data_IF_563796502858
#
_entry.id   IF_563796502858
#
_cell.length_a   1.000
_cell.length_b   1.000
_cell.length_c   1.000
_cell.angle_alpha   90.00
_cell.angle_beta   90.00
_cell.angle_gamma   90.00
#
_symmetry.space_group_name_H-M   'P 1'
#
loop_
_entity.id
_entity.type
_entity.pdbx_description
1 polymer ?
#
# COMPACT_ATOMS: atom_id res chain seq x y z
N UNK A 1 -25.06 5.79 -17.06
CA UNK A 1 -23.59 5.57 -16.70
C UNK A 1 -23.05 3.88 -16.85
N UNK A 2 -21.59 3.84 -17.42
CA UNK A 2 -20.96 2.85 -17.75
C UNK A 2 -20.87 1.53 -16.48
N UNK A 3 -20.52 0.46 -16.25
CA UNK A 3 -20.22 -0.27 -15.61
C UNK A 3 -19.02 0.17 -14.74
N UNK A 4 -18.07 0.16 -15.64
CA UNK A 4 -16.73 0.64 -14.76
C UNK A 4 -16.61 2.29 -13.96
N UNK A 5 -17.55 3.12 -14.70
CA UNK A 5 -18.24 4.15 -14.25
C UNK A 5 -18.74 3.78 -12.24
N UNK A 6 -19.58 2.93 -12.71
CA UNK A 6 -19.78 2.32 -11.68
C UNK A 6 -19.19 1.46 -10.39
N UNK A 7 -18.75 0.97 -10.65
CA UNK A 7 -17.28 0.29 -10.59
C UNK A 7 -16.39 1.40 -9.10
N UNK A 8 -15.81 2.24 -10.08
CA UNK A 8 -14.90 3.28 -9.45
C UNK A 8 -15.63 4.39 -8.17
N UNK A 9 -17.34 4.41 -8.68
CA UNK A 9 -18.22 5.27 -7.29
C UNK A 9 -17.94 4.61 -6.64
N UNK A 10 -18.64 3.20 -6.33
CA UNK A 10 -18.65 2.49 -5.25
C UNK A 10 -16.96 2.15 -4.74
N UNK A 11 -15.88 2.24 -5.08
CA UNK A 11 -14.37 2.19 -4.80
C UNK A 11 -14.40 3.48 -3.46
N UNK A 12 -14.63 4.51 -4.75
CA UNK A 12 -14.85 5.95 -3.49
C UNK A 12 -16.17 5.59 -2.29
N UNK A 13 -16.80 5.09 -2.12
CA UNK A 13 -17.39 4.90 -1.36
C UNK A 13 -16.78 4.05 -0.35
N UNK A 14 -16.22 3.01 -0.80
CA UNK A 14 -15.33 1.67 0.22
C UNK A 14 -13.83 2.75 0.90
N UNK A 15 -13.48 3.83 0.46
CA UNK A 15 -12.93 5.08 0.82
C UNK A 15 -13.65 5.87 1.69
N UNK A 16 -14.27 5.70 2.10
CA UNK A 16 -15.49 6.80 2.71
C UNK A 16 -15.63 7.87 2.51
N UNK A 17 -15.64 8.35 1.08
CA UNK A 17 -16.29 8.95 0.77
C UNK A 17 -17.79 9.15 0.82
N UNK A 18 -18.24 10.63 0.91
CA UNK A 18 -20.02 10.52 1.20
C UNK A 18 -20.29 10.50 -0.49
N UNK A 19 -20.39 9.63 -1.17
CA UNK A 19 -20.79 9.49 -2.41
C UNK A 19 -22.89 8.82 -2.56
N UNK A 20 -23.30 9.56 -3.08
CA UNK A 20 -24.43 8.78 -3.09
C UNK A 20 -24.58 7.38 -4.27
N UNK A 21 -24.73 6.63 -3.39
CA UNK A 21 -25.21 5.22 -3.88
C UNK A 21 -26.06 4.76 -5.14
N UNK A 22 -27.24 5.38 -4.37
CA UNK A 22 -28.86 5.24 -4.77
C UNK A 22 -28.78 4.68 -6.09
N UNK A 23 -28.40 5.11 -7.27
CA UNK A 23 -28.43 4.65 -8.62
C UNK A 23 -27.32 3.89 -9.04
N UNK A 24 -26.44 3.64 -8.30
CA UNK A 24 -25.13 3.21 -8.70
C UNK A 24 -25.27 1.65 -8.25
N UNK A 25 -25.98 1.01 -6.96
CA UNK A 25 -26.55 0.03 -6.51
C UNK A 25 -27.73 -0.39 -7.41
N UNK A 26 -28.57 0.07 -7.31
CA UNK A 26 -29.66 -0.06 -8.89
C UNK A 26 -29.73 -0.82 -10.12
N UNK A 27 -28.19 -0.97 -10.66
CA UNK A 27 -27.40 -1.56 -12.15
C UNK A 27 -26.44 -2.02 -11.71
N UNK A 28 -25.50 -1.92 -10.53
CA UNK A 28 -24.27 -2.93 -10.33
C UNK A 28 -24.48 -4.32 -10.78
N UNK A 29 -23.61 -4.73 -11.85
CA UNK A 29 -23.32 -6.06 -11.55
C UNK A 29 -22.03 -6.52 -10.74
N UNK A 30 -22.74 -7.13 -9.88
CA UNK A 30 -21.98 -7.84 -8.44
C UNK A 30 -20.74 -9.00 -8.93
N UNK A 31 -21.24 -9.48 -9.86
CA UNK A 31 -20.54 -10.31 -10.39
C UNK A 31 -19.66 -9.46 -11.37
N UNK A 32 -19.19 -8.46 -12.17
CA UNK A 32 -18.39 -7.95 -12.93
C UNK A 32 -17.40 -6.94 -11.41
N UNK A 33 -17.84 -6.62 -10.49
CA UNK A 33 -17.53 -5.80 -9.41
C UNK A 33 -16.53 -7.03 -8.10
N UNK A 34 -17.15 -8.18 -8.75
CA UNK A 34 -16.26 -9.08 -7.47
C UNK A 34 -14.76 -9.13 -8.70
N UNK A 35 -14.89 -9.76 -9.72
CA UNK A 35 -13.66 -9.82 -10.97
C UNK A 35 -13.05 -8.87 -11.08
N UNK A 36 -13.64 -7.66 -10.99
CA UNK A 36 -12.73 -6.61 -10.88
C UNK A 36 -11.57 -6.79 -9.62
N UNK A 37 -12.32 -6.95 -8.58
CA UNK A 37 -11.98 -6.81 -6.98
C UNK A 37 -10.91 -7.86 -7.08
N UNK A 38 -11.13 -9.36 -7.65
CA UNK A 38 -9.93 -10.02 -7.76
C UNK A 38 -9.16 -9.84 -8.33
N UNK A 39 -9.16 -9.54 -9.46
CA UNK A 39 -8.28 -8.91 -10.55
C UNK A 39 -7.05 -7.48 -9.66
N UNK A 40 -7.63 -6.74 -9.16
CA UNK A 40 -7.28 -5.62 -8.63
C UNK A 40 -6.85 -5.91 -6.95
N UNK A 41 -6.45 -6.95 -6.26
CA UNK A 41 -7.06 -6.90 -5.36
C UNK A 41 -7.11 -6.55 -4.37
N UNK A 42 -8.68 -6.30 -3.90
CA UNK A 42 -9.19 -5.03 -3.14
C UNK A 42 -10.65 -5.60 -2.74
N UNK A 43 -10.51 -7.09 -2.45
CA UNK A 43 -12.10 -8.30 -2.70
C UNK A 43 -12.30 -7.77 -1.07
N UNK A 44 -11.15 -7.25 -0.28
CA UNK A 44 -11.44 -6.85 1.48
C UNK A 44 -11.81 -5.79 1.60
N UNK A 45 -11.75 -5.02 0.37
CA UNK A 45 -11.82 -3.23 0.86
C UNK A 45 -13.82 -3.38 0.09
N UNK A 46 -13.73 -4.20 -1.00
CA UNK A 46 -14.47 -4.01 -1.64
C UNK A 46 -15.75 -5.06 -0.67
N UNK A 47 -15.48 -5.54 0.11
CA UNK A 47 -16.45 -5.99 0.82
C UNK A 47 -16.80 -5.57 2.26
N UNK A 48 -15.97 -4.89 2.33
CA UNK A 48 -16.38 -3.78 3.87
C UNK A 48 -17.18 -2.82 3.30
N UNK A 49 -16.94 -2.57 1.75
CA UNK A 49 -18.20 -1.39 1.39
C UNK A 49 -19.42 -1.92 1.24
N UNK A 50 -19.47 -3.60 0.54
CA UNK A 50 -21.12 -4.03 1.07
C UNK A 50 -21.54 -3.78 2.20
N UNK A 51 -21.01 -4.37 3.45
CA UNK A 51 -21.51 -4.32 4.81
C UNK A 51 -21.88 -3.25 4.64
N UNK A 52 -21.25 -2.09 4.50
CA UNK A 52 -21.82 -0.73 4.82
C UNK A 52 -22.94 -0.08 4.12
N UNK A 53 -23.08 -0.77 3.27
CA UNK A 53 -24.27 -0.65 1.92
C UNK A 53 -25.41 -1.46 2.40
N UNK A 54 -24.84 -2.40 3.24
CA UNK A 54 -26.35 -3.22 3.43
C UNK A 54 -26.78 -2.52 4.89
N UNK A 55 -26.44 -1.56 5.27
CA UNK A 55 -26.98 -0.76 6.14
C UNK A 55 -27.31 0.71 5.87
N UNK A 56 -27.05 1.42 5.13
CA UNK A 56 -27.30 2.71 4.55
C UNK A 56 -27.94 2.65 3.15
N UNK A 57 -28.06 1.60 2.74
CA UNK A 57 -28.84 1.42 1.35
C UNK A 57 -29.32 0.35 1.09
N UNK A 58 -30.14 -0.47 2.37
CA UNK A 58 -31.01 -1.87 2.34
C UNK A 58 -32.14 -1.65 1.11
N UNK A 59 -32.53 -0.68 0.86
CA UNK A 59 -33.78 -0.98 -0.24
C UNK A 59 -33.32 -0.79 -1.39
N UNK A 60 -32.58 -0.41 -1.69
CA UNK A 60 -31.50 0.06 -3.09
C UNK A 60 -31.12 -1.61 -3.39
N UNK A 61 -30.00 -2.51 -2.25
CA UNK A 61 -29.75 -3.37 -2.44
C UNK A 61 -30.75 -4.43 -2.43
N UNK A 62 -32.25 -4.41 -1.88
CA UNK A 62 -33.24 -5.22 -2.26
C UNK A 62 -33.66 -5.16 -3.85
N UNK A 63 -33.60 -4.02 -4.37
CA UNK A 63 -33.92 -4.26 -5.86
C UNK A 63 -32.65 -4.74 -6.70
N UNK A 64 -31.77 -4.75 -6.45
CA UNK A 64 -30.67 -5.44 -7.04
C UNK A 64 -29.87 -6.41 -5.81
N UNK A 65 -30.14 -7.48 -5.36
CA UNK A 65 -29.41 -8.01 -4.83
C UNK A 65 -28.40 -8.73 -5.43
N UNK A 66 -27.14 -8.84 -4.28
CA UNK A 66 -25.85 -9.60 -4.26
C UNK A 66 -26.81 -11.27 -4.56
N UNK A 67 -26.39 -12.27 -5.72
CA UNK A 67 -26.58 -13.54 -5.44
C UNK A 67 -26.01 -13.92 -4.09
N UNK A 68 -26.41 -15.11 -3.68
CA UNK A 68 -26.54 -15.65 -2.40
C UNK A 68 -25.05 -16.38 -2.09
N UNK A 69 -24.44 -17.31 -3.55
CA UNK A 69 -23.61 -18.17 -3.48
C UNK A 69 -22.28 -16.83 -4.21
N UNK A 70 -22.41 -16.00 -4.64
CA UNK A 70 -21.72 -14.74 -4.82
C UNK A 70 -21.02 -14.47 -3.49
N UNK A 71 -22.18 -13.71 -2.57
CA UNK A 71 -21.92 -13.25 -1.40
C UNK A 71 -21.18 -14.40 -0.20
N UNK A 72 -21.49 -15.53 -0.67
CA UNK A 72 -20.81 -16.23 0.14
C UNK A 72 -19.41 -16.64 0.33
N UNK A 73 -19.01 -16.75 -1.45
CA UNK A 73 -17.88 -16.56 -1.80
C UNK A 73 -16.96 -15.34 -1.45
N UNK A 74 -18.08 -13.96 -1.58
CA UNK A 74 -16.73 -12.78 -1.22
C UNK A 74 -16.81 -12.73 0.03
N UNK A 75 -17.59 -13.45 0.92
CA UNK A 75 -17.41 -13.52 2.56
C UNK A 75 -16.41 -14.32 2.92
N UNK A 76 -16.56 -15.44 2.39
CA UNK A 76 -15.30 -16.54 2.71
C UNK A 76 -13.89 -15.89 2.68
N UNK A 77 -13.74 -15.64 1.10
CA UNK A 77 -12.27 -14.97 0.93
C UNK A 77 -11.74 -13.55 1.63
N UNK A 78 -12.93 -12.80 2.42
CA UNK A 78 -13.25 -11.64 3.10
C UNK A 78 -12.35 -11.99 4.56
N UNK A 79 -12.51 -13.43 5.00
CA UNK A 79 -12.44 -13.81 6.36
C UNK A 79 -11.02 -14.04 6.11
N UNK A 80 -10.60 -15.26 4.98
CA UNK A 80 -9.55 -15.43 4.76
C UNK A 80 -8.25 -14.20 4.77
N UNK A 81 -8.63 -13.28 4.16
CA UNK A 81 -7.72 -11.48 3.95
C UNK A 81 -7.29 -11.40 5.13
N UNK A 82 -8.47 -11.23 6.03
CA UNK A 82 -8.79 -11.22 7.81
C UNK A 82 -7.50 -12.36 8.59
N UNK A 83 -7.25 -13.49 8.53
CA UNK A 83 -6.93 -14.26 9.20
C UNK A 83 -5.42 -14.11 8.56
N UNK A 84 -4.77 -13.92 7.20
CA UNK A 84 -3.72 -13.85 6.42
C UNK A 84 -3.11 -12.85 7.24
N UNK A 85 -3.62 -11.55 7.13
CA UNK A 85 -3.54 -10.10 7.82
C UNK A 85 -3.01 -10.37 9.35
N UNK A 86 -3.54 -10.90 10.36
CA UNK A 86 -3.50 -11.63 11.35
C UNK A 86 -1.82 -12.02 11.73
N UNK A 87 -1.85 -13.09 10.66
CA UNK A 87 -0.92 -14.01 10.74
C UNK A 87 0.41 -12.99 10.65
N UNK A 88 0.36 -12.31 9.33
CA UNK A 88 1.64 -11.36 9.00
C UNK A 88 2.01 -10.34 9.46
N UNK A 89 1.00 -9.70 10.65
CA UNK A 89 0.79 -8.95 11.57
C UNK A 89 2.22 -9.32 13.06
N UNK A 90 2.21 -10.96 13.31
CA UNK A 90 2.32 -11.18 14.25
C UNK A 90 4.10 -11.62 13.62
N UNK A 91 4.49 -12.18 12.29
CA UNK A 91 5.48 -12.17 11.86
C UNK A 91 6.08 -11.24 11.81
N UNK A 92 5.76 -10.07 11.03
CA UNK A 92 6.11 -8.93 11.06
C UNK A 92 6.89 -7.96 12.59
N UNK A 93 6.19 -8.40 13.36
CA UNK A 93 6.28 -8.11 14.86
C UNK A 93 7.68 -8.85 15.18
N UNK A 94 7.42 -10.42 15.09
CA UNK A 94 8.64 -10.85 15.19
C UNK A 94 9.74 -10.65 14.64
N UNK A 95 9.58 -10.77 13.56
CA UNK A 95 10.91 -10.56 12.48
C UNK A 95 11.11 -9.12 13.20
N UNK A 96 10.62 -7.94 13.57
CA UNK A 96 11.41 -6.50 13.79
C UNK A 96 11.82 -6.73 15.29
N UNK A 97 11.29 -7.40 16.08
CA UNK A 97 12.01 -7.98 17.04
C UNK A 97 13.29 -8.54 17.19
N UNK A 98 13.25 -9.62 16.11
CA UNK A 98 14.23 -10.89 15.83
C UNK A 98 16.26 -9.71 15.58
N UNK A 99 15.15 -8.71 14.70
CA UNK A 99 16.59 -8.24 13.79
C UNK A 99 16.96 -7.10 14.77
N UNK A 100 16.02 -6.44 15.39
CA UNK A 100 16.80 -5.50 16.70
C UNK A 100 17.17 -6.30 17.36
N UNK A 101 17.03 -7.42 18.36
CA UNK A 101 17.81 -8.07 19.36
C UNK A 101 19.43 -8.92 18.45
N UNK A 102 19.22 -8.80 17.12
CA UNK A 102 20.56 -9.02 16.81
C UNK A 102 21.18 -7.30 16.41
N UNK A 103 21.07 -6.64 16.80
CA UNK A 103 21.97 -5.03 16.53
C UNK A 103 21.24 -4.99 15.58
N UNK A 104 20.33 -5.41 14.73
CA UNK A 104 20.08 -4.43 13.00
C UNK A 104 19.29 -4.07 12.95
N UNK A 105 19.02 -2.54 12.87
CA UNK A 105 17.94 -1.53 12.83
C UNK A 105 17.38 -1.70 11.65
N UNK A 106 15.85 -1.76 11.08
CA UNK A 106 15.33 -2.18 10.38
C UNK A 106 13.71 -1.51 10.10
N UNK A 107 13.06 -1.16 9.48
CA UNK A 107 11.60 -0.30 8.71
C UNK A 107 11.28 -1.55 7.92
N UNK A 108 9.68 -1.96 8.28
CA UNK A 108 8.67 -2.32 7.47
C UNK A 108 8.21 -1.46 6.79
N UNK A 109 8.61 -1.80 5.18
CA UNK A 109 7.62 -0.88 4.20
C UNK A 109 6.73 -1.19 3.41
N UNK A 110 6.01 -0.13 3.38
CA UNK A 110 4.78 -0.91 2.83
C UNK A 110 3.91 -1.75 3.67
N UNK A 111 2.90 -2.72 3.01
CA UNK A 111 2.30 -3.98 3.94
C UNK A 111 1.28 -3.57 4.93
N UNK A 112 2.20 -4.13 6.02
CA UNK A 112 1.43 -3.78 7.37
C UNK A 112 0.85 -2.34 7.81
N UNK A 113 2.57 -1.83 7.62
CA UNK A 113 2.38 -0.05 7.87
C UNK A 113 1.24 0.49 7.02
N UNK A 114 1.13 0.42 5.67
CA UNK A 114 -0.48 0.70 4.75
C UNK A 114 -1.56 0.13 5.34
N UNK A 115 -1.30 -1.15 5.93
CA UNK A 115 -2.90 -1.30 6.56
C UNK A 115 -2.71 -0.44 7.05
N UNK A 116 -2.81 -0.08 8.19
CA UNK A 116 -2.54 0.98 9.71
C UNK A 116 -3.35 2.61 8.85
N UNK A 117 -3.57 2.84 7.63
CA UNK A 117 -3.62 3.65 7.10
C UNK A 117 -5.70 3.71 6.82
N UNK A 118 -5.88 2.22 6.87
CA UNK A 118 -7.06 1.84 5.88
C UNK A 118 -8.13 2.22 7.25
N UNK A 119 -9.45 2.36 7.03
CA UNK A 119 -10.61 2.21 8.15
C UNK A 119 -10.76 0.68 8.96
N UNK A 120 -10.32 -0.05 7.90
CA UNK A 120 -10.19 -1.62 8.43
C UNK A 120 -8.95 -2.05 8.06
N UNK A 121 -7.88 -2.14 8.73
CA UNK A 121 -6.74 -2.60 8.25
C UNK A 121 -6.72 -4.01 7.73
N UNK A 122 -7.92 -4.87 8.38
CA UNK A 122 -7.85 -6.14 7.96
C UNK A 122 -8.43 -6.36 6.64
N UNK A 123 -8.87 -5.36 5.53
CA UNK A 123 -9.28 -5.53 4.19
C UNK A 123 -8.35 -5.29 3.37
N UNK A 124 -6.98 -4.58 3.66
CA UNK A 124 -6.08 -4.84 2.92
C UNK A 124 -5.52 -6.08 2.16
N UNK A 125 -5.40 -6.63 0.87
CA UNK A 125 -5.05 -7.62 0.95
C UNK A 125 -3.73 -7.52 1.24
N UNK A 126 -3.15 -8.49 2.22
CA UNK A 126 -1.50 -8.91 2.40
C UNK A 126 -1.24 -9.22 1.23
N UNK A 127 0.72 -9.38 1.10
CA UNK A 127 1.62 -9.57 0.17
C UNK A 127 2.52 -10.27 1.49
N UNK A 128 4.18 -9.85 0.50
CA UNK A 128 5.27 -10.13 1.75
C UNK A 128 5.82 -9.16 2.40
N UNK A 129 6.37 -9.42 3.38
CA UNK A 129 7.01 -8.66 4.42
C UNK A 129 8.30 -7.90 3.55
N UNK A 130 8.43 -6.34 2.97
CA UNK A 130 9.14 -5.93 2.90
C UNK A 130 10.41 -5.33 3.85
N UNK A 131 11.51 -5.48 4.05
CA UNK A 131 12.22 -5.25 5.33
C UNK A 131 13.24 -4.23 4.67
N UNK A 132 13.90 -3.05 4.94
CA UNK A 132 14.41 -2.10 4.83
C UNK A 132 15.44 -2.44 5.96
N UNK A 133 16.71 -3.25 6.20
CA UNK A 133 17.99 -3.03 7.09
C UNK A 133 18.53 -1.74 6.90
N UNK A 134 18.82 -0.98 7.85
CA UNK A 134 19.91 -0.04 7.93
C UNK A 134 21.78 -0.63 8.05
N UNK A 135 22.12 -1.57 7.17
CA UNK A 135 23.35 -2.29 7.30
C UNK A 135 23.80 -2.13 5.91
N UNK A 136 25.25 -2.51 6.12
CA UNK A 136 25.59 -2.75 4.74
C UNK A 136 25.36 -4.61 4.29
N UNK A 137 25.17 -4.44 2.88
CA UNK A 137 25.14 -5.52 1.90
C UNK A 137 25.14 -6.83 2.61
N UNK A 138 26.94 -6.81 2.75
CA UNK A 138 27.54 -7.89 3.59
C UNK A 138 27.02 -8.54 4.71
N UNK A 139 26.66 -6.94 5.81
CA UNK A 139 25.96 -7.69 6.55
C UNK A 139 24.60 -8.25 6.78
N UNK A 140 23.54 -7.85 6.13
CA UNK A 140 22.56 -8.25 5.76
C UNK A 140 22.45 -9.78 5.47
N UNK A 141 23.59 -9.72 4.33
CA UNK A 141 23.76 -11.38 3.26
C UNK A 141 24.66 -12.20 4.44
N UNK A 142 25.18 -12.31 5.02
CA UNK A 142 25.77 -12.83 6.59
C UNK A 142 24.77 -13.26 7.47
N UNK A 143 24.06 -12.04 7.97
CA UNK A 143 22.91 -12.32 8.33
C UNK A 143 21.79 -13.46 8.11
N UNK A 144 21.44 -13.03 7.24
CA UNK A 144 20.35 -13.88 6.06
C UNK A 144 20.83 -15.34 6.09
N UNK A 145 22.22 -15.71 5.50
CA UNK A 145 22.68 -17.18 5.95
C UNK A 145 22.75 -17.61 6.78
N UNK A 146 22.49 -17.14 7.93
CA UNK A 146 23.00 -17.57 9.31
C UNK A 146 21.35 -18.09 9.81
N UNK A 147 20.81 -17.18 9.49
CA UNK A 147 19.34 -17.22 10.51
C UNK A 147 17.99 -17.72 9.56
N UNK A 148 18.28 -17.45 7.89
CA UNK A 148 17.37 -17.96 7.19
C UNK A 148 17.90 -19.15 5.95
N UNK A 149 16.82 -20.17 6.08
CA UNK A 149 17.24 -20.83 4.94
C UNK A 149 17.37 -20.30 3.54
N UNK A 150 18.25 -19.45 3.07
CA UNK A 150 18.37 -19.12 1.88
C UNK A 150 18.22 -20.14 0.61
N UNK A 151 17.46 -19.73 -0.42
CA UNK A 151 17.71 -20.24 -1.74
C UNK A 151 18.99 -19.14 -2.75
N UNK A 152 18.98 -19.74 -4.07
CA UNK A 152 20.53 -19.33 -4.95
C UNK A 152 20.15 -17.64 -5.18
N UNK A 153 18.55 -16.87 -4.51
CA UNK A 153 18.11 -15.91 -4.90
C UNK A 153 18.72 -14.20 -4.13
N UNK A 154 19.96 -14.42 -4.48
CA UNK A 154 20.12 -12.55 -3.87
C UNK A 154 20.20 -12.01 -5.24
N UNK A 155 19.09 -10.88 -4.85
CA UNK A 155 18.65 -10.29 -6.03
C UNK A 155 19.39 -8.97 -5.94
N UNK A 156 19.52 -8.00 -6.64
CA UNK A 156 20.21 -6.62 -6.94
C UNK A 156 19.76 -5.65 -5.37
N UNK A 157 18.48 -5.94 -5.59
CA UNK A 157 17.49 -4.79 -3.87
C UNK A 157 17.20 -5.76 -3.25
N UNK A 158 17.04 -6.60 -2.59
CA UNK A 158 16.82 -7.38 -1.45
C UNK A 158 17.57 -9.26 -1.17
N UNK A 159 16.80 -9.99 -0.51
CA UNK A 159 17.29 -11.43 -0.44
C UNK A 159 15.83 -12.10 -0.03
N UNK A 160 15.11 -12.68 -0.79
CA UNK A 160 14.14 -13.86 -0.64
C UNK A 160 14.29 -14.37 0.46
N UNK A 161 13.23 -14.53 1.40
CA UNK A 161 12.92 -16.12 2.19
C UNK A 161 11.93 -15.91 2.78
N UNK A 162 11.36 -16.48 3.97
CA UNK A 162 10.36 -16.65 4.46
C UNK A 162 10.55 -17.61 6.08
N UNK A 163 9.51 -16.31 6.95
CA UNK A 163 9.47 -17.09 8.28
C UNK A 163 7.84 -17.31 8.54
N UNK A 164 7.62 -18.67 9.21
CA UNK A 164 6.60 -18.96 9.15
C UNK A 164 5.37 -19.29 8.37
N UNK A 165 5.81 -19.50 6.64
CA UNK A 165 5.35 -19.27 5.49
C UNK A 165 5.14 -18.37 5.13
N UNK A 166 5.08 -17.11 5.53
CA UNK A 166 5.06 -15.43 5.31
C UNK A 166 6.53 -15.45 4.78
N UNK A 167 6.16 -15.49 3.20
CA UNK A 167 7.23 -14.17 1.93
C UNK A 167 7.91 -13.03 2.57
N UNK A 168 9.14 -12.95 2.56
CA UNK A 168 10.28 -11.88 3.22
C UNK A 168 11.23 -11.37 2.30
N UNK A 169 11.15 -9.85 2.28
CA UNK A 169 12.48 -9.45 1.25
C UNK A 169 13.10 -8.63 2.02
N UNK A 170 14.45 -9.11 2.45
CA UNK A 170 15.20 -8.11 3.14
C UNK A 170 16.17 -6.93 2.45
N UNK A 171 15.53 -6.07 2.47
CA UNK A 171 15.94 -4.87 1.64
C UNK A 171 17.51 -4.33 2.32
N UNK A 172 18.44 -4.59 0.99
CA UNK A 172 19.34 -3.21 1.30
C UNK A 172 19.86 -1.94 1.00
N UNK A 173 18.41 -1.40 0.67
CA UNK A 173 17.79 -0.28 -0.01
C UNK A 173 16.58 -0.34 -0.46
N UNK A 174 15.71 0.70 -0.35
CA UNK A 174 14.19 0.48 -0.27
C UNK A 174 13.85 0.78 -1.71
N UNK A 175 14.22 1.34 -2.52
CA UNK A 175 14.21 1.08 -3.91
C UNK A 175 14.78 1.81 -4.65
N UNK A 176 15.03 1.60 -5.93
CA UNK A 176 16.21 2.05 -6.87
C UNK A 176 15.12 2.76 -8.49
N UNK A 177 16.08 3.37 -9.06
CA UNK A 177 15.51 4.52 -10.17
C UNK A 177 16.40 3.45 -11.26
N UNK A 178 16.40 3.42 -12.97
CA UNK A 178 16.79 3.01 -13.68
C UNK A 178 18.02 4.23 -14.67
N UNK A 179 17.77 5.95 -14.18
CA UNK A 179 18.51 6.90 -14.19
C UNK A 179 19.39 6.57 -13.02
N UNK A 180 20.66 6.66 -13.37
CA UNK A 180 21.99 6.47 -12.70
C UNK A 180 22.12 7.99 -11.89
N UNK A 181 21.90 9.12 -12.20
CA UNK A 181 21.68 9.99 -11.48
C UNK A 181 20.90 10.56 -10.34
N UNK A 182 19.75 10.27 -10.57
CA UNK A 182 18.74 9.73 -9.81
C UNK A 182 18.50 8.95 -8.61
N UNK A 183 19.34 7.90 -9.52
CA UNK A 183 19.13 7.07 -8.25
C UNK A 183 20.57 7.67 -6.88
N UNK A 184 21.41 7.74 -7.52
CA UNK A 184 22.20 7.94 -6.45
C UNK A 184 21.96 9.30 -5.33
N UNK A 185 20.97 10.23 -5.65
CA UNK A 185 20.15 11.31 -5.14
C UNK A 185 19.43 10.55 -4.03
N UNK A 186 18.61 9.56 -4.78
CA UNK A 186 17.57 8.96 -4.18
C UNK A 186 18.41 7.55 -2.97
N UNK A 187 19.58 7.01 -3.64
CA UNK A 187 19.88 6.29 -2.50
C UNK A 187 20.51 6.97 -1.58
N UNK A 188 21.41 8.17 -1.60
CA UNK A 188 21.74 9.31 -0.70
C UNK A 188 20.88 9.77 0.43
N UNK A 189 19.17 10.05 -0.21
CA UNK A 189 18.61 10.64 0.34
C UNK A 189 17.63 8.95 1.28
N UNK A 190 17.80 8.30 1.11
CA UNK A 190 17.22 6.92 1.66
C UNK A 190 18.53 7.06 3.00
N UNK A 191 19.72 6.88 2.61
CA UNK A 191 20.81 6.80 3.70
C UNK A 191 20.41 8.19 4.78
N UNK A 192 20.59 9.23 4.25
CA UNK A 192 19.94 10.32 5.53
C UNK A 192 18.59 10.40 6.23
N UNK A 193 17.96 9.34 5.83
CA UNK A 193 16.55 9.40 6.79
C UNK A 193 16.45 7.99 7.31
N UNK A 194 17.22 7.21 7.01
CA UNK A 194 17.42 5.68 7.52
C UNK A 194 16.95 5.64 9.10
N UNK A 195 17.92 6.38 9.70
CA UNK A 195 17.67 6.69 11.49
C UNK A 195 16.39 7.12 11.90
N UNK A 196 15.81 7.89 11.25
CA UNK A 196 14.21 8.55 11.83
C UNK A 196 13.29 7.22 11.33
N UNK A 197 13.46 6.19 10.18
CA UNK A 197 12.51 5.42 10.19
C UNK A 197 12.82 3.90 10.68
N UNK A 198 13.61 3.77 10.80
CA UNK A 198 13.98 2.75 11.85
C UNK A 198 13.62 2.74 13.73
N UNK A 199 13.36 3.80 13.55
CA UNK A 199 12.83 5.11 14.94
C UNK A 199 11.56 4.87 15.20
N UNK A 200 10.22 5.51 13.87
CA UNK A 200 9.44 5.61 13.92
C UNK A 200 8.62 4.34 14.05
N UNK A 201 8.22 4.05 15.23
CA UNK A 201 7.25 2.69 15.93
C UNK A 201 6.10 3.05 16.45
N UNK A 202 5.19 2.03 15.74
CA UNK A 202 3.69 2.09 15.53
C UNK A 202 3.36 0.94 16.35
N UNK A 203 2.10 0.48 17.22
CA UNK A 203 1.60 -0.84 17.65
C UNK A 203 0.42 -1.44 16.46
N UNK A 204 0.56 -2.49 15.83
CA UNK A 204 -0.41 -3.60 15.34
C UNK A 204 -1.51 -3.98 15.99
N UNK A 205 -2.58 -4.00 15.27
CA UNK A 205 -3.66 -4.07 15.53
C UNK A 205 -3.81 -5.91 16.80
N UNK A 206 -4.86 -5.90 17.39
CA UNK A 206 -5.11 -6.75 18.26
C UNK A 206 -3.50 -7.64 19.36
N UNK A 207 -2.83 -6.77 19.17
CA UNK A 207 -1.66 -6.50 20.51
C UNK A 207 -0.68 -7.75 19.49
N UNK A 208 -0.55 -7.79 17.93
CA UNK A 208 0.31 -8.38 17.59
C UNK A 208 2.08 -8.11 17.76
N UNK A 209 1.93 -6.49 18.60
CA UNK A 209 3.67 -6.51 18.64
C UNK A 209 3.60 -5.04 18.15
N UNK A 210 4.71 -4.84 17.89
CA UNK A 210 5.61 -3.09 17.48
C UNK A 210 5.83 -3.05 16.08
N UNK A 211 6.20 -2.56 15.44
CA UNK A 211 7.11 -2.53 14.09
C UNK A 211 7.60 -1.55 13.38
N UNK A 212 8.64 -0.59 13.24
CA UNK A 212 9.31 0.34 12.27
C UNK A 212 8.35 0.72 11.14
N UNK A 213 8.00 1.80 11.12
CA UNK A 213 7.54 2.03 9.24
C UNK A 213 7.86 3.10 9.04
N UNK A 214 8.13 3.91 7.54
CA UNK A 214 7.86 4.83 7.31
C UNK A 214 7.47 6.40 7.80
N UNK A 215 7.97 7.19 8.38
CA UNK A 215 6.70 8.11 8.31
C UNK A 215 6.04 8.94 7.37
N UNK A 216 5.44 9.36 7.27
CA UNK A 216 3.83 10.27 6.39
C UNK A 216 5.15 10.53 5.32
N UNK A 217 6.10 11.77 5.38
CA UNK A 217 6.93 12.66 4.66
C UNK A 217 7.59 11.63 3.73
N UNK A 218 8.20 10.22 4.27
CA UNK A 218 9.36 9.19 3.36
C UNK A 218 8.56 8.56 3.17
N UNK A 219 7.34 7.66 3.39
CA UNK A 219 6.35 7.41 2.45
C UNK A 219 5.82 7.73 1.48
N UNK A 220 5.33 9.08 0.98
CA UNK A 220 4.81 9.77 -0.22
C UNK A 220 6.41 9.57 -1.34
N UNK A 221 7.07 9.78 -1.04
CA UNK A 221 8.86 9.84 -1.88
C UNK A 221 8.84 8.48 -1.72
N UNK A 222 9.13 7.46 -1.32
CA UNK A 222 9.35 6.01 -1.00
C UNK A 222 8.16 5.10 -2.03
N UNK A 223 6.55 5.39 -2.20
CA UNK A 223 6.06 4.60 -2.80
C UNK A 223 5.42 5.40 -3.95
N UNK A 224 5.94 6.46 -4.04
CA UNK A 224 5.91 7.16 -5.68
C UNK A 224 6.81 6.68 -6.46
N UNK A 225 8.36 6.27 -5.57
CA UNK A 225 9.60 5.81 -6.33
C UNK A 225 9.02 4.21 -6.82
N UNK A 226 8.67 3.50 -6.06
CA UNK A 226 7.71 1.92 -5.64
C UNK A 226 6.65 2.33 -7.02
N UNK A 227 5.97 3.15 -7.13
CA UNK A 227 5.02 2.92 -8.23
C UNK A 227 5.64 3.27 -9.61
N UNK A 228 6.63 4.26 -9.29
CA UNK A 228 7.35 4.41 -10.80
C UNK A 228 8.04 3.22 -10.99
N UNK A 229 8.57 2.29 -10.25
CA UNK A 229 9.13 1.05 -10.88
C UNK A 229 8.13 -0.03 -11.25
N UNK A 230 7.28 -0.57 -10.37
CA UNK A 230 6.10 -1.16 -11.39
C UNK A 230 5.33 -0.62 -12.39
N UNK A 231 5.49 0.78 -12.25
CA UNK A 231 4.56 1.12 -13.79
C UNK A 231 5.11 0.42 -14.71
N UNK A 232 6.58 0.67 -15.13
CA UNK A 232 7.53 0.59 -16.28
C UNK A 232 8.14 -0.94 -16.37
N UNK A 233 7.86 -1.69 -15.25
CA UNK A 233 8.49 -2.87 -15.04
C UNK A 233 7.48 -3.99 -15.29
N UNK A 234 6.25 -3.92 -14.32
CA UNK A 234 5.48 -5.37 -14.08
C UNK A 234 3.95 -4.64 -14.04
N UNK A 235 3.69 -3.46 -13.90
CA UNK A 235 1.93 -3.03 -13.89
C UNK A 235 2.13 -2.34 -12.75
N UNK A 236 1.05 -1.64 -12.76
CA UNK A 236 0.27 -1.18 -11.38
C UNK A 236 -1.53 -1.97 -11.39
N UNK A 237 -1.93 -2.37 -10.03
CA UNK A 237 -3.32 -2.43 -9.53
C UNK A 237 -3.68 -1.67 -8.73
N UNK A 238 -4.71 -1.52 -8.23
CA UNK A 238 -5.75 -0.82 -7.72
C UNK A 238 -5.25 -0.66 -6.32
N UNK A 239 -4.85 -2.33 -5.85
CA UNK A 239 -4.42 -2.02 -4.43
C UNK A 239 -3.08 -0.31 -4.05
N UNK A 240 -2.17 -0.89 -4.92
CA UNK A 240 -1.04 0.17 -4.75
C UNK A 240 -1.81 1.64 -5.10
N UNK A 241 -2.44 2.13 -6.03
CA UNK A 241 -3.32 2.99 -6.29
C UNK A 241 -3.83 3.55 -5.04
N UNK A 242 -4.48 2.65 -4.30
CA UNK A 242 -5.41 3.12 -2.95
C UNK A 242 -4.35 3.36 -1.88
N UNK A 243 -3.55 2.12 -1.62
CA UNK A 243 -2.23 2.45 -0.74
C UNK A 243 -1.63 4.35 -0.95
N UNK A 244 -1.45 4.31 -1.68
CA UNK A 244 -1.05 5.59 -2.20
C UNK A 244 -2.02 6.92 -2.29
N UNK A 245 -3.31 6.55 -2.43
CA UNK A 245 -4.25 7.38 -2.16
C UNK A 245 -4.33 7.63 -0.48
N UNK A 246 -4.24 6.60 0.27
CA UNK A 246 -4.06 7.16 1.94
C UNK A 246 -2.61 7.80 2.11
N UNK A 247 -1.69 7.60 1.93
CA UNK A 247 -0.68 8.35 2.07
C UNK A 247 -1.06 9.22 1.60
N UNK A 248 -1.17 10.09 0.80
CA UNK A 248 -1.38 11.77 0.30
C UNK A 248 -1.99 12.35 0.92
N UNK A 249 -3.41 11.41 1.18
CA UNK A 249 -5.07 11.84 1.60
C UNK A 249 -4.19 12.12 3.48
N UNK A 250 -3.69 12.89 4.03
CA UNK A 250 -3.07 12.74 5.09
C UNK A 250 -2.82 14.42 5.30
N UNK A 251 -3.45 15.18 6.13
CA UNK A 251 -3.35 16.47 6.69
C UNK A 251 -1.81 16.89 7.20
N UNK A 252 -1.12 16.21 7.45
CA UNK A 252 0.31 16.49 7.87
C UNK A 252 1.12 17.02 6.47
N UNK A 253 0.36 16.49 5.66
CA UNK A 253 1.18 16.74 3.99
C UNK A 253 1.34 18.24 3.93
N UNK A 254 0.24 18.59 3.99
CA UNK A 254 -0.23 20.60 4.30
C UNK A 254 1.11 20.99 4.09
N UNK A 255 1.71 20.65 5.42
CA UNK A 255 2.53 21.69 6.44
C UNK A 255 4.10 21.66 5.76
N UNK A 256 4.59 20.29 5.00
CA UNK A 256 5.64 20.00 4.65
C UNK A 256 5.64 19.87 2.96
N UNK A 257 4.53 20.18 2.10
CA UNK A 257 4.36 19.92 1.06
C UNK A 257 5.11 21.01 0.13
N UNK A 258 5.67 22.34 0.15
CA UNK A 258 6.64 23.12 -0.74
C UNK A 258 8.30 21.84 -0.09
N UNK A 259 8.59 21.47 0.87
CA UNK A 259 9.95 20.28 0.82
C UNK A 259 9.53 19.23 0.21
N UNK A 260 8.21 18.84 0.36
CA UNK A 260 7.93 17.19 -0.90
C UNK A 260 8.29 17.83 -2.19
N UNK A 261 7.87 19.22 -2.89
CA UNK A 261 7.55 19.28 -4.14
C UNK A 261 9.08 19.45 -4.78
N UNK A 262 10.36 20.13 -3.74
CA UNK A 262 11.66 20.10 -4.21
C UNK A 262 12.55 19.30 -3.87
N UNK A 263 12.35 18.17 -2.80
CA UNK A 263 12.74 16.80 -2.73
C UNK A 263 12.49 15.85 -3.97
N UNK A 264 10.47 15.86 -4.84
CA UNK A 264 10.43 15.08 -6.12
C UNK A 264 11.10 15.68 -7.13
N UNK A 265 11.61 16.88 -7.52
CA UNK A 265 11.91 17.44 -8.34
C UNK A 265 13.16 17.49 -8.35
N UNK A 266 13.93 17.22 -7.13
CA UNK A 266 15.56 17.01 -6.89
C UNK A 266 15.80 15.08 -7.19
N UNK A 267 15.10 14.61 -6.68
CA UNK A 267 14.74 13.09 -7.00
C UNK A 267 14.41 12.41 -8.58
N UNK A 268 13.95 13.48 -9.55
CA UNK A 268 13.18 13.40 -10.81
C UNK A 268 12.28 12.79 -10.67
N UNK A 269 11.38 13.32 -9.63
CA UNK A 269 9.76 12.12 -9.50
C UNK A 269 8.86 13.65 -10.04
N UNK A 270 9.25 14.51 -10.43
CA UNK A 270 8.00 15.48 -10.87
C UNK A 270 6.89 14.99 -11.31
N UNK A 271 7.23 14.88 -12.33
CA UNK A 271 6.30 14.71 -13.36
C UNK A 271 5.66 13.61 -13.53
N UNK A 272 6.13 12.53 -12.64
CA UNK A 272 5.57 10.81 -12.41
C UNK A 272 4.35 11.18 -11.02
N UNK A 273 4.82 12.27 -10.62
CA UNK A 273 4.01 13.11 -9.21
C UNK A 273 2.86 13.52 -9.83
N UNK A 274 2.67 14.15 -10.47
CA UNK A 274 1.86 15.05 -11.59
C UNK A 274 1.10 13.98 -12.02
N UNK A 275 1.00 13.07 -12.68
CA UNK A 275 0.51 12.29 -13.97
C UNK A 275 -0.11 11.13 -12.01
N UNK A 276 0.61 10.98 -10.92
CA UNK A 276 0.13 9.74 -10.46
C UNK A 276 -1.63 10.94 -9.42
N UNK A 277 -1.09 12.01 -9.41
CA UNK A 277 -1.98 12.67 -9.08
C UNK A 277 -3.30 12.97 -9.46
N UNK A 278 -2.72 13.30 -11.07
CA UNK A 278 -4.27 13.38 -12.26
C UNK A 278 -4.93 11.90 -11.68
N UNK A 279 -4.15 10.71 -11.78
CA UNK A 279 -5.12 9.71 -11.36
C UNK A 279 -6.08 9.51 -10.49
N UNK A 280 -5.19 9.82 -9.24
CA UNK A 280 -5.70 9.67 -7.78
C UNK A 280 -7.37 10.46 -7.65
N UNK A 281 -7.07 11.79 -8.64
CA UNK A 281 -8.15 12.50 -8.78
C UNK A 281 -9.26 12.03 -9.20
N UNK A 282 -9.01 11.95 -10.77
CA UNK A 282 -9.89 11.35 -11.84
C UNK A 282 -10.36 10.17 -10.88
N UNK A 283 -9.74 9.18 -10.60
CA UNK A 283 -10.66 7.99 -10.15
C UNK A 283 -10.86 7.81 -8.64
N UNK A 284 -10.13 8.63 -7.81
CA UNK A 284 -10.29 8.27 -6.29
C UNK A 284 -10.83 9.57 -5.79
N UNK A 285 -11.11 10.91 -6.73
CA UNK A 285 -11.77 12.30 -6.43
C UNK A 285 -10.57 12.16 -5.16
N UNK A 286 -9.16 12.37 -5.08
CA UNK A 286 -8.30 13.19 -4.28
C UNK A 286 -8.78 14.26 -4.43
N UNK A 287 -8.78 15.43 -3.66
CA UNK A 287 -9.03 16.96 -3.35
C UNK A 287 -7.79 17.43 -3.60
N UNK A 288 -7.91 18.54 -4.44
CA UNK A 288 -6.70 19.16 -5.53
C UNK A 288 -5.44 19.92 -3.92
N UNK A 289 -6.62 20.29 -2.95
CA UNK A 289 -5.61 20.43 -1.40
C UNK A 289 -4.61 19.47 -0.99
N UNK A 290 -4.91 18.63 -1.10
CA UNK A 290 -3.99 17.17 -1.08
C UNK A 290 -3.19 16.80 -1.43
N UNK A 291 -3.44 16.98 -2.69
CA UNK A 291 -2.03 17.16 -3.75
C UNK A 291 -0.72 17.27 -3.44
N UNK A 292 0.13 16.57 -3.71
CA UNK A 292 1.52 16.81 -3.55
C UNK A 292 2.13 17.71 -4.57
N UNK A 293 1.66 17.30 -5.84
CA UNK A 293 1.91 18.80 -7.16
C UNK A 293 0.77 18.65 -7.59
N UNK A 294 0.77 19.56 -8.40
CA UNK A 294 -0.59 20.35 -9.20
C UNK A 294 -0.63 19.26 -10.33
N UNK A 295 -2.01 18.90 -10.77
CA UNK A 295 -2.22 18.11 -12.16
C UNK A 295 -1.39 19.68 -12.91
N UNK A 296 -1.34 19.13 -14.15
CA UNK A 296 -1.24 19.93 -15.55
C UNK A 296 -2.73 20.05 -16.29
N UNK A 297 -2.87 20.72 -16.79
CA UNK A 297 -4.53 20.74 -17.58
C UNK A 297 -3.75 21.27 -19.10
N UNK A 298 -2.84 21.41 -19.28
CA UNK A 298 -2.24 21.47 -20.21
C UNK A 298 -1.25 20.87 -21.29
N UNK A 299 -1.76 19.35 -21.88
CA UNK A 299 -1.22 18.93 -22.60
C UNK A 299 -2.42 18.44 -23.25
#
# INVERSE_FOLDING_TARGET
>A
MTQTSAIFLFLRYCLEDKVDLSMVVANMDWRQLYSFATKQTIIGICFDGIKRLSEEYPEELKKNPIERDLLMTWMGVSQQIRRQNMKVNVVASKLYSMLREDGLRCCILKGQGNALMYPNAYSRNPGDIDVWVNASREQITEYAKKQFKLGDDIRYQHIETSVDGVPIELHFFPCSMNNPIYNARLQKWFKRNADLQCSHIVGLPDGAGDIAIPTTAFNVIYQLCHLYHHFFDEGIGMRQIIDYYYVVNNDELLVIRDTLQRELKHLGLWKFARAVMYVLHETLELSEEKMIAPMDDKR
#
